data_IF_428044509435
#
_entry.id   IF_428044509435
#
_cell.length_a   1.000
_cell.length_b   1.000
_cell.length_c   1.000
_cell.angle_alpha   90.00
_cell.angle_beta   90.00
_cell.angle_gamma   90.00
#
_symmetry.space_group_name_H-M   'P 1'
#
loop_
_entity.id
_entity.type
_entity.pdbx_description
1 polymer ?
#
# COMPACT_ATOMS: atom_id res chain seq x y z
N UNK A 1 -0.08 -18.75 8.96
CA UNK A 1 1.45 -18.21 8.63
C UNK A 1 1.37 -17.18 7.70
N UNK A 2 2.55 -15.80 8.03
CA UNK A 2 2.51 -15.24 7.47
C UNK A 2 2.68 -15.37 5.70
N UNK A 3 3.48 -16.31 5.91
CA UNK A 3 3.58 -16.80 3.95
C UNK A 3 2.52 -17.05 3.35
N UNK A 4 1.28 -17.78 4.10
CA UNK A 4 -0.60 -17.94 3.69
C UNK A 4 -0.97 -16.31 3.73
N UNK A 5 -1.01 -15.39 4.46
CA UNK A 5 -1.69 -13.95 4.50
C UNK A 5 -1.25 -13.68 2.91
N UNK A 6 0.50 -13.56 2.67
CA UNK A 6 0.92 -12.79 1.57
C UNK A 6 0.26 -13.53 0.30
N UNK A 7 0.50 -15.06 0.06
CA UNK A 7 0.27 -15.42 -1.06
C UNK A 7 -1.83 -15.62 -1.35
N UNK A 8 -2.25 -15.37 -0.19
CA UNK A 8 -3.73 -14.51 -0.48
C UNK A 8 -3.77 -13.62 -1.07
N UNK A 9 -3.24 -12.57 -0.38
CA UNK A 9 -3.18 -10.73 -1.10
C UNK A 9 -2.31 -10.69 -2.14
N UNK A 10 -1.45 -11.30 -2.69
CA UNK A 10 -0.90 -11.48 -3.86
C UNK A 10 -1.10 -11.63 -4.86
N UNK A 11 -2.89 -12.74 -4.81
CA UNK A 11 -3.82 -13.56 -5.37
C UNK A 11 -5.05 -12.09 -6.48
N UNK A 12 -5.01 -11.46 -4.77
CA UNK A 12 -6.14 -10.53 -4.56
C UNK A 12 -6.01 -9.34 -4.95
N UNK A 13 -4.82 -9.06 -5.75
CA UNK A 13 -3.92 -7.71 -6.24
C UNK A 13 -4.04 -8.01 -7.47
N UNK A 14 -3.19 -9.42 -7.90
CA UNK A 14 -3.16 -10.01 -9.25
C UNK A 14 -4.49 -9.72 -9.68
N UNK A 15 -5.75 -10.39 -9.63
CA UNK A 15 -6.99 -10.40 -10.34
C UNK A 15 -7.68 -9.70 -9.87
N UNK A 16 -7.28 -8.40 -8.90
CA UNK A 16 -8.42 -7.04 -9.69
C UNK A 16 -7.59 -6.51 -10.80
N UNK A 17 -5.93 -6.20 -10.52
CA UNK A 17 -5.07 -5.82 -11.85
C UNK A 17 -5.50 -6.65 -13.35
N UNK A 18 -5.92 -7.73 -13.27
CA UNK A 18 -6.22 -8.72 -14.61
C UNK A 18 -7.62 -7.96 -14.83
N UNK A 19 -8.70 -7.79 -13.93
CA UNK A 19 -10.04 -7.21 -14.27
C UNK A 19 -9.73 -6.13 -15.30
N UNK A 20 -9.17 -5.15 -14.43
CA UNK A 20 -8.23 -3.37 -15.01
C UNK A 20 -7.97 -3.66 -16.57
N UNK A 21 -6.92 -4.28 -16.57
CA UNK A 21 -6.51 -4.64 -17.89
C UNK A 21 -7.32 -5.06 -18.69
N UNK A 22 -7.96 -5.86 -18.61
CA UNK A 22 -9.27 -6.77 -19.59
C UNK A 22 -10.72 -6.15 -19.67
N UNK A 23 -10.82 -5.08 -18.79
CA UNK A 23 -12.16 -4.28 -18.78
C UNK A 23 -12.22 -2.94 -19.07
N UNK A 24 -10.52 -2.67 -19.10
CA UNK A 24 -10.15 -1.27 -18.94
C UNK A 24 -10.71 -0.47 -20.17
N UNK A 25 -10.66 -1.47 -21.49
CA UNK A 25 -11.49 -1.12 -22.98
C UNK A 25 -13.04 -1.17 -23.29
N UNK A 26 -13.59 -1.95 -22.14
CA UNK A 26 -15.03 -1.63 -22.35
C UNK A 26 -15.43 -0.52 -21.41
N UNK A 27 -14.90 0.09 -20.58
CA UNK A 27 -15.03 1.44 -19.56
C UNK A 27 -15.35 2.42 -20.33
N UNK A 28 -14.77 2.32 -21.84
CA UNK A 28 -14.85 3.92 -22.25
C UNK A 28 -16.46 3.39 -23.01
N UNK A 29 -16.87 2.57 -22.55
CA UNK A 29 -18.80 2.83 -23.25
C UNK A 29 -19.20 3.42 -22.09
N UNK A 30 -20.13 4.71 -22.48
CA UNK A 30 -20.74 5.66 -21.28
C UNK A 30 -21.68 4.76 -21.00
N UNK A 31 -22.61 3.43 -21.18
CA UNK A 31 -23.19 2.94 -20.51
C UNK A 31 -22.69 1.93 -19.22
N UNK A 32 -21.34 2.19 -18.79
CA UNK A 32 -20.68 1.88 -18.00
C UNK A 32 -19.97 2.50 -16.30
N UNK A 33 -20.43 3.99 -16.73
CA UNK A 33 -20.47 4.97 -15.60
C UNK A 33 -20.34 5.16 -14.04
N UNK A 34 -20.99 4.43 -14.25
CA UNK A 34 -20.77 3.99 -13.00
C UNK A 34 -19.86 2.99 -11.84
N UNK A 35 -19.28 2.59 -13.00
CA UNK A 35 -18.07 1.83 -12.31
C UNK A 35 -16.86 2.65 -12.45
N UNK A 36 -16.70 3.86 -13.35
CA UNK A 36 -15.66 4.21 -13.54
C UNK A 36 -15.19 5.16 -11.84
N UNK A 37 -16.23 5.44 -10.75
CA UNK A 37 -15.29 5.83 -9.61
C UNK A 37 -14.27 5.02 -9.17
N UNK A 38 -14.79 3.45 -9.28
CA UNK A 38 -13.78 2.59 -8.48
C UNK A 38 -12.59 1.98 -9.70
N UNK A 39 -13.19 2.45 -10.70
CA UNK A 39 -11.53 2.30 -11.37
C UNK A 39 -10.29 3.16 -11.06
N UNK A 40 -11.43 4.58 -10.97
CA UNK A 40 -10.50 5.94 -10.86
C UNK A 40 -9.83 5.99 -9.57
N UNK A 41 -10.10 5.28 -8.46
CA UNK A 41 -9.53 5.15 -6.79
C UNK A 41 -8.75 3.76 -7.19
N UNK A 42 -9.08 2.84 -8.03
CA UNK A 42 -7.77 1.71 -8.44
C UNK A 42 -6.73 1.83 -8.77
N UNK A 43 -7.20 2.96 -10.32
CA UNK A 43 -5.70 3.68 -11.12
C UNK A 43 -5.03 4.74 -10.15
N UNK A 44 -5.70 5.71 -9.42
CA UNK A 44 -5.42 6.15 -8.33
C UNK A 44 -4.12 5.95 -7.27
N UNK A 45 -4.62 4.46 -6.99
CA UNK A 45 -3.98 4.05 -5.80
C UNK A 45 -2.95 3.23 -6.30
N UNK A 46 -2.73 2.62 -7.01
CA UNK A 46 -1.85 2.25 -8.51
C UNK A 46 -0.64 3.29 -8.66
N UNK A 47 -1.13 4.31 -9.00
CA UNK A 47 -0.18 5.55 -9.48
C UNK A 47 0.33 6.10 -8.17
N UNK A 48 -0.19 6.18 -6.98
CA UNK A 48 0.33 6.28 -5.81
C UNK A 48 1.22 5.48 -5.13
N UNK A 49 1.24 4.49 -5.43
CA UNK A 49 1.60 3.09 -4.66
C UNK A 49 3.41 3.20 -5.39
N UNK A 50 3.14 3.52 -7.21
CA UNK A 50 4.09 3.78 -7.74
C UNK A 50 5.04 4.32 -7.21
N UNK A 51 4.76 6.14 -7.13
CA UNK A 51 5.10 7.16 -6.50
C UNK A 51 5.50 6.81 -5.29
N UNK A 52 5.63 6.29 -4.31
CA UNK A 52 6.03 6.32 -2.92
C UNK A 52 6.57 5.45 -3.13
N UNK A 53 6.89 3.93 -4.16
CA UNK A 53 7.85 3.55 -4.61
C UNK A 53 9.08 4.46 -5.21
N UNK A 54 8.72 4.85 -6.68
CA UNK A 54 9.36 5.71 -7.06
C UNK A 54 10.34 6.95 -5.65
N UNK A 55 9.83 7.14 -4.79
CA UNK A 55 10.16 8.57 -3.95
C UNK A 55 11.23 7.62 -3.11
N UNK A 56 10.95 6.64 -2.74
CA UNK A 56 11.73 5.37 -1.68
C UNK A 56 13.05 5.06 -2.18
N UNK A 57 12.91 5.13 -3.91
CA UNK A 57 14.24 4.57 -4.83
C UNK A 57 15.56 5.82 -4.58
N UNK A 58 14.63 6.77 -4.90
CA UNK A 58 15.33 8.28 -5.03
C UNK A 58 16.13 8.50 -4.03
N UNK A 59 15.07 8.82 -2.46
CA UNK A 59 15.76 8.41 -0.89
C UNK A 59 16.58 7.75 -1.12
N UNK A 60 16.88 6.85 -1.12
CA UNK A 60 17.77 5.39 -1.20
C UNK A 60 19.21 5.45 -2.12
N UNK A 61 19.02 5.83 -3.12
CA UNK A 61 20.51 6.45 -3.67
C UNK A 61 20.75 7.60 -3.45
N UNK A 62 20.19 8.77 -3.21
CA UNK A 62 20.12 9.84 -2.13
C UNK A 62 21.26 9.62 -0.88
N UNK A 63 21.01 8.54 -0.41
CA UNK A 63 21.94 7.95 0.53
C UNK A 63 23.53 7.69 0.07
N UNK A 64 23.87 7.64 -0.89
CA UNK A 64 25.18 6.32 -1.69
C UNK A 64 25.76 7.93 -2.77
N UNK A 65 24.52 8.66 -3.39
CA UNK A 65 24.94 9.46 -4.30
C UNK A 65 24.73 11.12 -4.36
N UNK A 66 25.75 11.86 -4.49
CA UNK A 66 25.15 13.11 -4.56
C UNK A 66 24.22 13.17 -5.46
N UNK A 67 22.83 13.73 -5.15
CA UNK A 67 21.31 14.07 -6.24
C UNK A 67 21.87 15.37 -6.37
N UNK A 68 21.50 15.66 -7.57
CA UNK A 68 21.10 17.29 -7.71
C UNK A 68 20.07 17.81 -6.99
N UNK A 69 20.22 19.19 -6.94
CA UNK A 69 19.49 20.00 -6.15
C UNK A 69 17.76 19.19 -5.93
N UNK A 70 17.54 19.78 -7.39
CA UNK A 70 15.64 19.13 -7.69
C UNK A 70 15.34 17.90 -7.56
N UNK A 71 16.08 17.04 -7.31
CA UNK A 71 15.85 15.38 -7.05
C UNK A 71 16.23 15.34 -5.15
N UNK A 72 16.75 16.47 -5.32
CA UNK A 72 16.75 16.30 -3.49
C UNK A 72 16.15 16.54 -2.61
N UNK A 73 15.13 17.74 -3.28
CA UNK A 73 13.54 18.14 -2.72
C UNK A 73 12.64 16.80 -2.61
N UNK A 74 12.56 16.09 -3.33
CA UNK A 74 12.13 15.13 -3.84
C UNK A 74 12.32 13.79 -2.47
N UNK A 75 13.44 14.00 -2.06
CA UNK A 75 13.48 13.24 -0.84
C UNK A 75 12.88 13.41 0.28
N UNK A 76 12.46 11.88 1.12
CA UNK A 76 11.58 12.11 2.10
C UNK A 76 12.04 13.00 3.46
N UNK A 77 13.37 13.23 3.42
CA UNK A 77 14.01 14.01 4.60
C UNK A 77 14.06 15.23 4.67
N UNK A 78 13.79 15.66 3.32
CA UNK A 78 14.13 17.17 2.89
C UNK A 78 12.96 18.63 2.56
N UNK A 79 12.47 18.56 3.99
CA UNK A 79 11.31 19.78 4.16
C UNK A 79 10.64 19.91 5.17
N UNK A 80 10.39 21.31 5.61
CA UNK A 80 9.51 21.48 7.08
C UNK A 80 8.38 20.58 6.99
N UNK A 81 7.47 20.58 5.81
CA UNK A 81 5.87 19.87 6.22
C UNK A 81 6.21 18.12 6.59
N UNK A 82 7.12 17.61 6.45
CA UNK A 82 7.24 16.42 6.68
C UNK A 82 7.71 15.97 8.48
N UNK A 83 8.44 17.04 8.76
CA UNK A 83 9.17 17.62 10.35
C UNK A 83 7.71 17.72 11.04
N UNK A 84 7.25 18.71 10.66
CA UNK A 84 5.79 19.40 11.58
C UNK A 84 4.64 18.10 11.45
N UNK A 85 4.58 17.08 10.36
CA UNK A 85 3.83 16.50 10.20
C UNK A 85 4.24 15.09 11.35
N UNK A 86 5.51 14.97 11.17
CA UNK A 86 6.13 14.33 12.46
C UNK A 86 5.71 14.60 13.52
N UNK A 87 6.12 15.72 13.84
CA UNK A 87 6.20 16.26 14.88
C UNK A 87 4.36 16.34 15.80
N UNK A 88 3.43 16.38 14.68
CA UNK A 88 2.15 16.73 14.94
C UNK A 88 1.53 15.05 15.04
N UNK A 89 2.03 14.35 14.46
CA UNK A 89 1.61 12.95 14.41
C UNK A 89 2.31 12.06 15.91
N UNK A 90 3.29 12.99 16.87
CA UNK A 90 3.92 12.38 18.05
C UNK A 90 2.97 12.87 19.09
N UNK A 91 2.69 14.27 18.70
CA UNK A 91 2.20 14.94 19.92
C UNK A 91 0.26 14.62 19.78
N UNK A 92 -0.20 14.03 19.18
CA UNK A 92 -1.23 13.03 18.81
C UNK A 92 -1.19 12.26 19.74
N UNK A 93 -0.60 11.16 19.08
CA UNK A 93 -0.03 10.17 20.22
C UNK A 93 -0.07 10.08 21.49
N UNK A 94 0.63 11.04 21.87
CA UNK A 94 0.99 11.62 22.94
C UNK A 94 0.06 11.66 23.71
N UNK A 95 -0.69 13.05 23.29
CA UNK A 95 -1.97 13.49 24.17
C UNK A 95 -3.48 11.66 24.22
N UNK A 96 -3.23 11.87 23.35
CA UNK A 96 -4.32 10.52 23.20
C UNK A 96 -3.63 9.28 24.42
N UNK A 97 -2.31 8.65 24.60
CA UNK A 97 -1.85 8.13 25.43
C UNK A 97 -1.96 8.55 26.37
N UNK A 98 -1.76 10.15 27.35
CA UNK A 98 -1.85 10.63 28.50
C UNK A 98 -3.49 10.33 28.36
N UNK A 99 -4.31 10.40 27.73
CA UNK A 99 -5.93 10.66 27.87
C UNK A 99 -6.40 9.19 28.61
N UNK A 100 -5.98 7.63 27.87
CA UNK A 100 -6.49 6.64 28.00
C UNK A 100 -5.66 5.93 29.11
N UNK A 101 -4.38 6.27 29.23
CA UNK A 101 -3.98 5.71 30.30
C UNK A 101 -4.46 6.16 32.05
N UNK A 102 -5.31 7.00 31.52
CA UNK A 102 -6.18 7.40 33.18
C UNK A 102 -7.20 6.73 33.24
N UNK A 103 -7.63 5.97 32.06
CA UNK A 103 -9.01 4.91 32.82
C UNK A 103 -8.23 3.04 32.27
N UNK A 104 -7.39 3.03 31.86
CA UNK A 104 -7.13 1.42 31.97
C UNK A 104 -5.32 1.53 32.13
N UNK A 105 -5.09 0.58 33.19
CA UNK A 105 -3.39 0.43 33.33
C UNK A 105 -3.19 -1.10 32.14
N UNK A 106 -2.40 -1.01 31.67
CA UNK A 106 -2.13 -1.93 30.87
C UNK A 106 -2.36 -1.91 29.08
N UNK A 107 -2.84 -0.83 28.96
CA UNK A 107 -2.67 0.34 27.54
C UNK A 107 -1.60 -0.03 26.28
N UNK A 108 -0.21 0.23 27.11
CA UNK A 108 0.53 0.68 26.34
C UNK A 108 0.96 -0.56 25.23
N UNK A 109 0.55 -1.90 25.39
CA UNK A 109 0.93 -2.86 24.38
C UNK A 109 0.00 -2.74 23.40
N UNK A 110 -1.22 -2.59 23.77
CA UNK A 110 -2.53 -2.33 22.61
C UNK A 110 -2.14 -0.86 21.49
N UNK A 111 -1.83 0.21 22.03
CA UNK A 111 -1.29 1.47 21.26
C UNK A 111 -0.16 1.08 20.63
N UNK A 112 1.07 0.18 20.84
CA UNK A 112 1.63 -0.06 19.88
C UNK A 112 0.95 -1.02 18.59
N UNK A 113 0.59 -2.11 19.39
CA UNK A 113 -0.49 -2.45 18.31
C UNK A 113 -1.15 -1.76 17.12
N UNK A 114 -2.19 -0.80 17.72
CA UNK A 114 -2.53 0.22 16.73
C UNK A 114 -2.03 1.19 16.21
N UNK A 115 -0.87 1.27 16.50
CA UNK A 115 -0.22 2.16 15.39
C UNK A 115 0.97 1.30 14.29
N UNK A 116 1.38 -0.03 14.46
CA UNK A 116 2.00 -0.64 13.90
C UNK A 116 1.16 -1.77 13.13
N UNK A 117 -0.24 -1.68 13.23
CA UNK A 117 -1.43 -2.58 12.50
C UNK A 117 -1.30 -1.83 11.13
N UNK A 118 -1.95 -0.63 10.96
CA UNK A 118 -2.06 0.06 10.10
C UNK A 118 -0.53 0.25 8.62
N UNK A 119 0.50 -0.06 9.57
CA UNK A 119 1.77 0.32 8.96
C UNK A 119 1.97 -0.82 8.15
N UNK A 120 1.74 -1.74 8.68
CA UNK A 120 1.95 -3.20 8.33
C UNK A 120 0.78 -3.48 7.30
N UNK A 121 -0.09 -3.38 7.22
CA UNK A 121 -1.33 -3.43 6.54
C UNK A 121 -0.78 -2.71 5.57
N UNK A 122 -0.61 -1.42 5.24
CA UNK A 122 -0.25 -0.87 4.03
C UNK A 122 0.76 -1.53 3.39
N UNK A 123 1.67 -1.17 4.53
CA UNK A 123 3.11 -2.09 3.46
C UNK A 123 3.03 -3.65 3.06
N UNK A 124 2.04 -4.44 3.12
CA UNK A 124 2.09 -5.75 2.68
C UNK A 124 0.90 -5.42 1.37
N UNK A 125 -0.14 -4.10 1.41
CA UNK A 125 -0.70 -3.83 0.29
C UNK A 125 -0.04 -3.42 -0.82
N UNK A 126 0.91 -2.26 -0.27
CA UNK A 126 2.01 -1.76 -1.49
C UNK A 126 2.87 -2.62 -1.62
N UNK A 127 3.35 -3.53 -1.11
CA UNK A 127 4.51 -4.51 -1.84
C UNK A 127 3.34 -5.90 -2.57
N UNK A 128 2.38 -6.18 -2.24
CA UNK A 128 1.18 -7.17 -2.84
C UNK A 128 0.78 -6.01 -4.36
N UNK A 129 0.58 -5.25 -4.62
CA UNK A 129 0.22 -4.27 -5.72
C UNK A 129 1.32 -3.73 -6.45
N UNK A 130 2.86 -3.91 -6.23
CA UNK A 130 3.81 -3.22 -6.62
C UNK A 130 4.33 -5.24 -7.42
N UNK A 131 4.37 -6.00 -6.74
CA UNK A 131 4.17 -7.28 -7.30
C UNK A 131 3.58 -7.96 -8.33
N UNK A 132 1.76 -7.59 -7.49
CA UNK A 132 0.66 -8.22 -8.53
C UNK A 132 0.74 -7.45 -9.68
N UNK A 133 0.95 -6.42 -10.22
CA UNK A 133 0.75 -5.66 -11.58
C UNK A 133 1.73 -6.53 -12.28
N UNK A 134 2.82 -6.56 -12.44
CA UNK A 134 4.36 -7.14 -13.16
C UNK A 134 3.32 -8.92 -13.55
N UNK A 135 3.07 -9.43 -12.39
CA UNK A 135 2.55 -10.62 -12.50
C UNK A 135 1.41 -10.89 -13.25
N UNK A 136 -0.11 -9.82 -13.32
CA UNK A 136 -0.87 -9.64 -13.62
C UNK A 136 -0.58 -9.48 -15.60
N UNK A 137 0.86 -8.85 -15.60
CA UNK A 137 1.01 -8.20 -16.93
C UNK A 137 1.83 -9.45 -17.70
N UNK A 138 2.55 -9.78 -16.76
CA UNK A 138 3.11 -10.94 -17.56
C UNK A 138 2.05 -12.40 -17.79
N UNK A 139 0.98 -12.38 -17.36
CA UNK A 139 0.11 -13.42 -17.05
C UNK A 139 -0.38 -14.00 -18.64
N UNK A 140 -0.60 -14.82 -19.13
CA UNK A 140 -0.62 -14.89 -20.76
C UNK A 140 -2.37 -14.68 -20.29
N UNK A 141 -3.11 -14.19 -21.73
CA UNK A 141 -4.49 -14.70 -22.21
C UNK A 141 -5.30 -15.46 -22.20
N UNK A 142 -5.66 -16.25 -21.10
CA UNK A 142 -5.79 -17.60 -21.42
C UNK A 142 -6.23 -18.70 -19.91
N UNK A 143 -5.39 -17.97 -19.23
CA UNK A 143 -5.22 -19.34 -17.94
C UNK A 143 -6.83 -18.90 -16.88
N UNK A 144 -7.27 -19.86 -16.67
CA UNK A 144 -8.75 -19.60 -15.78
C UNK A 144 -7.64 -19.19 -14.13
N UNK A 145 -8.13 -18.27 -13.89
CA UNK A 145 -8.07 -17.91 -12.49
C UNK A 145 -9.16 -19.62 -11.82
N UNK A 146 -8.47 -20.53 -11.86
CA UNK A 146 -8.21 -21.68 -10.38
C UNK A 146 -8.44 -21.14 -9.26
N UNK A 147 -9.45 -20.78 -8.52
CA UNK A 147 -9.71 -20.94 -6.92
C UNK A 147 -9.79 -21.78 -6.56
N UNK A 148 -8.45 -22.70 -6.67
CA UNK A 148 -8.24 -23.96 -5.35
C UNK A 148 -7.65 -22.81 -4.45
N UNK A 149 -9.10 -23.49 -3.49
CA UNK A 149 -9.11 -23.07 -1.78
C UNK A 149 -7.86 -23.96 -1.29
N UNK A 150 -6.53 -23.39 -1.18
CA UNK A 150 -5.28 -23.52 -0.35
C UNK A 150 -6.11 -23.65 0.90
N UNK A 151 -5.80 -25.10 1.16
CA UNK A 151 -6.61 -25.28 2.91
C UNK A 151 -5.12 -24.77 3.86
N UNK A 152 -5.81 -24.44 4.39
CA UNK A 152 -5.81 -23.13 5.43
C UNK A 152 -4.81 -23.88 6.55
N UNK A 153 -3.86 -24.25 5.86
CA UNK A 153 -2.86 -24.59 6.73
C UNK A 153 -3.05 -25.55 8.23
N UNK A 154 -3.74 -26.01 7.67
CA UNK A 154 -4.01 -27.33 9.41
C UNK A 154 -3.47 -28.43 8.91
N UNK A 155 -2.30 -28.33 9.73
CA UNK A 155 -1.62 -29.36 10.25
C UNK A 155 -1.46 -29.66 11.33
#
# INVERSE_FOLDING_TARGET
TLRGLWAQRLRWAQGGCEVLLRYLGHLRRWKSRRMWPVYFEYLTSLFWGYSMLAVAVIWTVGLFVDLPPDLRRYSIAYGWPGMVLAMTCLLQFAVSFILDSRYERGLGRLYYVMVWYPLVFWLINLFTTLVGLPKALRTRRGQRALWVTTDRGVK
#
